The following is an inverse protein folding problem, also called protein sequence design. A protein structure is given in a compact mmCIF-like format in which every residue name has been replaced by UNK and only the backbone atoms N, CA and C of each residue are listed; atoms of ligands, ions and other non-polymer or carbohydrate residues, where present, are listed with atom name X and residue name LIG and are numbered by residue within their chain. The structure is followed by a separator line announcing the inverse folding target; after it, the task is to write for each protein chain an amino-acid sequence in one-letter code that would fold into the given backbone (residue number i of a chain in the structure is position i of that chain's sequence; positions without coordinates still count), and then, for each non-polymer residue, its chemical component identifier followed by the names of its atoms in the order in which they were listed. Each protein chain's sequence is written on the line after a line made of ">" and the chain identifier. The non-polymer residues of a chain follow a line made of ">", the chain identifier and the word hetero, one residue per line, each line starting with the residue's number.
data_IF_956542002018
#
_entry.id   IF_956542002018
#
_cell.length_a   1.000
_cell.length_b   1.000
_cell.length_c   1.000
_cell.angle_alpha   90.00
_cell.angle_beta   90.00
_cell.angle_gamma   90.00
#
_symmetry.space_group_name_H-M   'P 1'
#
loop_
_entity.id
_entity.type
_entity.pdbx_description
1 polymer ?
#
# COMPACT_ATOMS: atom_id res chain seq x y z
N UNK A 1 22.23 12.98 1.17
CA UNK A 1 20.70 13.64 1.27
C UNK A 1 19.80 14.03 2.59
N UNK A 2 19.02 14.53 2.87
CA UNK A 2 18.61 14.97 3.92
C UNK A 2 17.11 14.00 4.30
N UNK A 3 17.27 13.30 5.50
CA UNK A 3 16.50 12.44 6.28
C UNK A 3 15.10 12.53 5.71
N UNK A 4 14.58 14.03 5.40
CA UNK A 4 13.60 14.41 5.25
C UNK A 4 13.17 14.16 3.96
N UNK A 5 13.97 14.38 2.98
CA UNK A 5 13.83 14.05 1.35
C UNK A 5 13.56 12.44 1.36
N UNK A 6 14.23 11.56 1.83
CA UNK A 6 13.71 10.39 2.05
C UNK A 6 12.53 10.01 2.23
N UNK A 7 11.42 10.47 3.45
CA UNK A 7 10.41 10.76 4.23
C UNK A 7 9.30 11.36 3.06
N UNK A 8 9.71 12.41 2.69
CA UNK A 8 8.89 12.63 1.52
C UNK A 8 8.56 11.94 -0.10
N UNK A 9 9.43 11.16 0.04
CA UNK A 9 9.35 10.45 -1.37
C UNK A 9 8.17 9.34 -0.95
N UNK A 10 8.42 8.46 0.35
CA UNK A 10 7.60 7.47 0.51
C UNK A 10 6.24 7.92 1.02
N UNK A 11 6.15 9.27 1.68
CA UNK A 11 5.07 9.87 2.06
C UNK A 11 4.07 10.44 0.89
N UNK A 12 4.52 10.87 -0.25
CA UNK A 12 4.21 11.05 -1.53
C UNK A 12 3.73 10.26 -2.09
N UNK A 13 4.26 9.08 -2.26
CA UNK A 13 3.64 7.63 -3.08
C UNK A 13 2.55 7.34 -2.30
N UNK A 14 2.82 7.39 -0.72
CA UNK A 14 1.21 7.01 0.01
C UNK A 14 0.19 7.81 -0.60
N UNK A 15 0.31 9.11 -0.22
CA UNK A 15 -0.73 10.10 -0.48
C UNK A 15 -0.86 10.43 -1.75
N UNK A 16 -0.33 9.99 -2.89
CA UNK A 16 -0.80 9.71 -3.86
C UNK A 16 -1.57 8.85 -4.39
N UNK A 17 -1.62 7.27 -3.98
CA UNK A 17 -1.93 6.16 -3.67
C UNK A 17 -3.87 6.47 -3.19
N UNK A 18 -3.44 7.31 -1.82
CA UNK A 18 -4.32 7.60 -1.03
C UNK A 18 -5.62 8.70 -1.43
N UNK A 19 -5.07 9.46 -2.05
CA UNK A 19 -5.79 10.57 -3.15
C UNK A 19 -6.56 9.51 -4.04
N UNK A 20 -6.00 8.87 -4.57
CA UNK A 20 -6.23 8.30 -6.03
C UNK A 20 -7.61 7.34 -5.50
N UNK A 21 -6.96 6.57 -4.36
CA UNK A 21 -7.97 5.38 -3.74
C UNK A 21 -9.87 6.40 -3.59
N UNK A 22 -9.69 7.28 -3.03
CA UNK A 22 -10.66 8.09 -2.78
C UNK A 22 -10.96 8.67 -3.61
N UNK A 23 -10.44 9.41 -4.48
CA UNK A 23 -11.17 10.02 -5.84
C UNK A 23 -12.03 8.79 -6.67
N UNK A 24 -11.21 7.99 -6.79
CA UNK A 24 -11.89 6.40 -7.31
C UNK A 24 -13.26 6.50 -6.61
N UNK A 25 -13.16 5.87 -5.12
CA UNK A 25 -13.87 5.66 -4.05
C UNK A 25 -15.62 6.56 -4.14
N UNK A 26 -15.31 8.07 -3.68
CA UNK A 26 -15.97 8.43 -3.70
C UNK A 26 -16.94 9.97 -4.90
N UNK A 27 -15.84 9.59 -6.06
CA UNK A 27 -16.37 10.67 -7.03
C UNK A 27 -16.46 10.02 -8.51
N UNK A 28 -15.68 8.89 -8.99
CA UNK A 28 -15.65 8.39 -9.84
C UNK A 28 -16.65 7.12 -10.21
N UNK A 29 -16.39 5.68 -8.78
CA UNK A 29 -17.08 4.71 -9.31
C UNK A 29 -18.83 5.35 -8.82
N UNK A 30 -18.95 5.75 -7.95
CA UNK A 30 -20.54 6.34 -7.81
C UNK A 30 -21.16 6.94 -8.71
N UNK A 31 -20.45 8.29 -9.91
CA UNK A 31 -21.13 8.49 -10.89
C UNK A 31 -20.80 7.99 -12.31
N UNK A 32 -20.30 6.41 -12.40
CA UNK A 32 -20.05 6.16 -13.45
C UNK A 32 -21.21 5.23 -13.75
N UNK A 33 -21.79 5.68 -15.06
CA UNK A 33 -23.01 4.70 -15.34
C UNK A 33 -23.02 3.24 -15.90
N UNK A 34 -21.76 2.64 -15.60
CA UNK A 34 -21.63 1.35 -16.04
C UNK A 34 -21.62 0.53 -17.44
N UNK A 35 -21.73 1.71 -18.23
CA UNK A 35 -21.78 1.35 -19.71
C UNK A 35 -20.66 0.41 -20.37
N UNK A 36 -19.24 0.29 -19.88
CA UNK A 36 -18.34 -0.32 -20.03
C UNK A 36 -18.06 -1.28 -18.79
N UNK A 37 -18.18 -2.94 -18.93
CA UNK A 37 -17.59 -3.50 -17.86
C UNK A 37 -16.32 -3.84 -17.77
N UNK A 38 -14.99 -3.39 -18.71
CA UNK A 38 -14.08 -3.24 -18.34
C UNK A 38 -14.00 -2.33 -17.51
N UNK A 39 -14.57 -1.03 -17.37
CA UNK A 39 -14.21 -0.52 -16.79
C UNK A 39 -15.14 0.04 -15.55
N UNK A 40 -16.44 -1.03 -15.29
CA UNK A 40 -16.97 -1.74 -13.75
C UNK A 40 -15.71 -1.98 -13.17
N UNK A 41 -15.27 -3.02 -13.85
CA UNK A 41 -14.58 -4.23 -13.11
C UNK A 41 -13.32 -3.02 -12.17
N UNK A 42 -12.37 -2.27 -13.65
CA UNK A 42 -11.03 -1.77 -12.71
C UNK A 42 -12.06 -0.93 -11.57
N UNK A 43 -12.89 -0.21 -11.73
CA UNK A 43 -13.61 0.87 -10.40
C UNK A 43 -14.02 -0.29 -9.43
N UNK A 44 -14.17 -0.98 -9.85
CA UNK A 44 -14.42 -2.25 -8.51
C UNK A 44 -13.20 -2.43 -7.86
N UNK A 45 -11.89 -2.83 -8.37
CA UNK A 45 -10.81 -3.33 -7.16
C UNK A 45 -9.72 -2.35 -6.67
N UNK A 46 -9.56 -1.25 -8.37
CA UNK A 46 -9.22 -0.22 -7.79
C UNK A 46 -8.69 0.18 -6.19
N UNK A 47 -9.87 0.20 -5.26
CA UNK A 47 -9.77 0.75 -4.17
C UNK A 47 -9.15 -0.41 -2.76
N UNK A 48 -8.90 -1.33 -3.79
CA UNK A 48 -7.94 -2.36 -3.01
C UNK A 48 -6.43 -2.23 -3.96
N UNK A 49 -6.50 -2.22 -4.53
CA UNK A 49 -5.15 -1.67 -5.34
C UNK A 49 -4.03 -1.04 -4.85
N UNK A 50 -4.77 -0.03 -4.90
CA UNK A 50 -4.33 1.82 -4.14
C UNK A 50 -3.80 1.45 -2.53
N UNK A 51 -4.07 1.04 -2.01
CA UNK A 51 -3.43 0.90 -0.21
C UNK A 51 -2.35 -0.47 -0.42
N UNK A 52 -3.10 -1.20 -1.28
CA UNK A 52 -1.87 -2.54 -1.47
C UNK A 52 -0.38 -1.35 -1.94
N UNK A 53 -0.16 -0.77 -2.69
CA UNK A 53 0.82 0.05 -3.08
C UNK A 53 1.11 1.19 -1.51
N UNK A 54 0.26 1.85 -1.44
CA UNK A 54 0.14 3.08 -0.58
C UNK A 54 0.54 2.33 1.02
N UNK A 55 0.17 1.69 1.26
CA UNK A 55 0.24 0.95 2.94
C UNK A 55 1.64 0.49 3.01
N UNK A 56 2.29 -0.18 1.99
CA UNK A 56 3.89 -0.51 2.26
C UNK A 56 5.18 0.45 2.32
N UNK A 57 4.57 1.83 1.71
CA UNK A 57 5.18 2.80 1.33
C UNK A 57 5.02 3.87 3.02
N UNK A 58 3.93 3.83 3.17
CA UNK A 58 3.72 4.44 4.99
C UNK A 58 4.60 3.40 5.98
N UNK A 59 4.08 2.33 5.98
CA UNK A 59 4.57 1.38 6.70
C UNK A 59 6.26 1.29 6.64
N UNK A 60 7.08 1.36 5.41
CA UNK A 60 8.66 1.59 5.36
C UNK A 60 9.16 2.73 6.72
N UNK A 61 8.09 3.62 6.37
CA UNK A 61 8.58 5.02 7.57
C UNK A 61 7.91 4.71 8.71
N UNK A 62 7.32 3.83 9.21
CA UNK A 62 6.64 4.05 10.27
C UNK A 62 7.45 2.98 11.64
N UNK A 63 7.44 1.55 10.57
CA UNK A 63 7.90 0.59 11.21
C UNK A 63 9.18 0.60 12.19
N UNK A 64 10.20 0.94 11.60
CA UNK A 64 11.73 1.33 12.24
C UNK A 64 11.39 2.87 13.01
N UNK A 65 10.09 3.80 13.43
CA UNK A 65 9.94 4.24 14.28
C UNK A 65 9.34 3.77 15.88
N UNK A 66 8.45 3.03 15.66
CA UNK A 66 7.38 2.01 16.62
C UNK A 66 8.59 0.93 17.02
N UNK A 67 8.91 0.69 16.30
CA UNK A 67 9.85 -0.71 16.41
C UNK A 67 11.68 -0.69 16.90
N UNK A 68 12.16 0.58 16.55
CA UNK A 68 13.10 1.24 17.06
C UNK A 68 13.81 0.97 18.17
N UNK A 69 13.97 0.04 18.85
CA UNK A 69 14.64 -0.06 20.43
C UNK A 69 16.29 0.32 20.44
N UNK A 70 16.58 0.77 21.45
CA UNK A 70 17.99 1.00 21.23
C UNK A 70 19.21 -0.10 20.95
N UNK A 71 18.45 -1.31 20.40
CA UNK A 71 19.29 -2.24 19.90
C UNK A 71 18.73 -2.12 18.25
N UNK A 72 19.52 -1.31 17.15
CA UNK A 72 18.96 -1.43 16.14
C UNK A 72 19.33 -3.05 15.60
N UNK A 73 17.91 -3.33 15.30
CA UNK A 73 17.09 -4.80 14.63
C UNK A 73 17.86 -4.95 13.13
N UNK A 74 18.69 -5.25 13.12
CA UNK A 74 19.01 -5.56 11.78
C UNK A 74 18.64 -5.87 10.74
N UNK A 75 17.60 -6.88 10.46
CA UNK A 75 16.11 -7.46 9.88
C UNK A 75 15.64 -5.99 9.28
N UNK A 76 14.86 -5.38 10.45
CA UNK A 76 14.21 -4.15 10.61
C UNK A 76 14.94 -3.03 9.51
N UNK A 77 16.06 -2.58 9.67
CA UNK A 77 17.27 -1.92 8.87
C UNK A 77 16.76 -2.68 7.36
N UNK A 78 17.59 -3.32 7.31
CA UNK A 78 17.94 -3.85 6.12
C UNK A 78 16.01 -4.70 4.73
N UNK A 79 15.38 -4.97 5.50
CA UNK A 79 14.35 -5.55 5.23
C UNK A 79 12.74 -4.78 5.58
N UNK A 80 12.86 -4.03 5.81
CA UNK A 80 11.77 -2.96 5.92
C UNK A 80 10.80 -3.59 5.49
N UNK A 81 11.06 -3.53 3.91
CA UNK A 81 10.15 -3.52 2.94
C UNK A 81 9.53 -4.68 2.63
N UNK A 82 10.04 -5.34 3.03
CA UNK A 82 9.41 -7.06 3.00
C UNK A 82 8.06 -7.03 4.10
N UNK A 83 8.45 -6.68 5.29
CA UNK A 83 7.73 -6.33 6.92
C UNK A 83 6.90 -5.51 6.53
N UNK A 84 7.11 -4.69 5.88
CA UNK A 84 6.05 -3.20 5.10
C UNK A 84 4.54 -4.21 4.47
N UNK A 85 5.66 -4.57 3.57
CA UNK A 85 5.01 -5.32 2.71
C UNK A 85 3.71 -6.45 3.45
N UNK A 86 4.27 -7.24 3.83
CA UNK A 86 3.43 -8.32 4.72
C UNK A 86 2.77 -7.41 5.69
N UNK A 87 2.99 -6.93 6.27
CA UNK A 87 1.60 -5.70 7.14
C UNK A 87 0.65 -5.50 6.62
N UNK A 88 1.37 -4.79 5.68
CA UNK A 88 0.10 -4.17 4.55
C UNK A 88 -1.08 -5.37 3.71
N UNK A 89 -0.62 -6.55 3.55
CA UNK A 89 -0.71 -7.50 3.03
C UNK A 89 -1.89 -7.92 3.43
N UNK A 90 -1.27 -8.42 4.70
CA UNK A 90 -1.87 -9.18 5.98
C UNK A 90 -3.28 -8.51 6.08
N UNK A 91 -3.09 -7.02 6.63
CA UNK A 91 -4.19 -6.33 6.67
C UNK A 91 -5.31 -5.62 6.01
N UNK A 92 -4.86 -6.13 4.70
CA UNK A 92 -5.47 -5.67 3.53
C UNK A 92 -6.68 -6.80 3.06
N UNK A 93 -5.76 -7.82 2.94
CA UNK A 93 -6.39 -9.68 2.92
C UNK A 93 -6.91 -9.88 4.50
N UNK A 94 -6.64 -9.55 5.60
CA UNK A 94 -7.78 -10.04 6.77
C UNK A 94 -9.05 -9.06 6.68
N UNK A 95 -9.06 -7.51 6.40
CA UNK A 95 -10.12 -6.33 6.07
C UNK A 95 -11.20 -7.40 5.23
N UNK A 96 -10.40 -7.98 3.81
CA UNK A 96 -11.35 -8.58 2.88
C UNK A 96 -12.08 -9.92 3.43
N UNK A 97 -11.22 -10.65 4.51
CA UNK A 97 -11.79 -12.01 4.76
C UNK A 97 -12.82 -11.66 5.96
N UNK A 98 -12.82 -10.57 6.68
CA UNK A 98 -14.15 -9.96 7.43
C UNK A 98 -15.16 -9.55 6.38
N UNK A 99 -15.12 -9.30 5.59
CA UNK A 99 -16.70 -9.26 4.60
C UNK A 99 -17.23 -10.09 4.73
N UNK A 100 -16.39 -11.57 4.93
CA UNK A 100 -17.69 -12.84 4.66
C UNK A 100 -18.77 -12.52 6.28
N UNK A 101 -18.32 -12.13 7.26
CA UNK A 101 -19.53 -11.57 8.46
C UNK A 101 -20.15 -10.69 8.23
N UNK A 102 -19.94 -9.87 7.60
CA UNK A 102 -20.47 -8.32 6.91
C UNK A 102 -21.33 -8.05 5.93
N UNK A 103 -22.07 -7.01 6.10
CA UNK A 103 -23.13 -6.40 5.03
C UNK A 103 -22.18 -6.33 3.46
N UNK A 104 -21.04 -6.59 3.74
CA UNK A 104 -19.77 -6.35 2.54
C UNK A 104 -19.78 -7.38 1.94
N UNK A 105 -19.72 -7.30 0.24
CA UNK A 105 -19.42 -9.07 -0.33
C UNK A 105 -18.38 -9.32 -0.59
N UNK A 106 -17.15 -10.07 0.30
CA UNK A 106 -16.09 -10.77 0.00
C UNK A 106 -15.79 -11.12 -1.87
N UNK A 107 -14.83 -10.48 -2.07
CA UNK A 107 -14.47 -10.67 -3.67
C UNK A 107 -12.62 -10.98 -3.56
N UNK A 108 -12.88 -12.29 -4.58
CA UNK A 108 -11.16 -12.58 -4.76
C UNK A 108 -10.44 -11.57 -5.75
N UNK A 109 -11.08 -10.91 -6.53
CA UNK A 109 -10.41 -9.93 -7.35
C UNK A 109 -9.40 -8.84 -6.51
N UNK A 110 -10.54 -8.58 -5.19
CA UNK A 110 -9.75 -7.53 -4.48
C UNK A 110 -8.54 -7.89 -3.73
N UNK A 111 -8.44 -9.50 -3.11
CA UNK A 111 -7.41 -10.14 -2.70
C UNK A 111 -6.35 -10.31 -3.96
N UNK A 112 -6.54 -10.37 -4.86
CA UNK A 112 -5.64 -10.69 -6.24
C UNK A 112 -4.83 -9.11 -6.32
N UNK A 113 -5.66 -7.91 -6.51
CA UNK A 113 -5.45 -7.12 -6.81
C UNK A 113 -4.46 -6.22 -5.73
N UNK A 114 -4.92 -6.52 -4.66
CA UNK A 114 -4.05 -5.89 -3.22
C UNK A 114 -2.68 -6.45 -3.29
N UNK A 115 -2.48 -8.06 -4.03
CA UNK A 115 -1.30 -8.54 -4.02
C UNK A 115 -0.98 -7.53 -5.15
N UNK A 116 -1.13 -7.71 -6.11
CA UNK A 116 -0.67 -6.94 -7.14
C UNK A 116 0.01 -5.31 -6.95
N UNK A 117 -0.60 -5.06 -5.90
CA UNK A 117 -0.34 -3.82 -5.77
C UNK A 117 0.56 -3.82 -4.46
N UNK A 118 1.05 -4.77 -3.81
CA UNK A 118 2.02 -5.40 -3.22
C UNK A 118 3.19 -5.86 -3.60
N UNK A 119 3.28 -6.46 -4.95
CA UNK A 119 4.14 -6.94 -6.30
C UNK A 119 4.75 -5.34 -6.79
N UNK A 120 3.84 -4.14 -6.84
CA UNK A 120 4.36 -3.47 -7.45
C UNK A 120 5.12 -2.32 -6.56
N UNK A 121 4.74 -2.10 -5.56
CA UNK A 121 5.50 -1.68 -4.76
C UNK A 121 6.99 -2.22 -4.16
N UNK A 122 7.00 -3.61 -3.91
CA UNK A 122 8.65 -3.85 -4.41
C UNK A 122 9.06 -3.73 -5.27
N UNK A 123 8.51 -3.95 -6.44
CA UNK A 123 9.28 -2.96 -7.89
C UNK A 123 9.52 -1.94 -7.67
N UNK A 124 8.52 -0.71 -7.52
CA UNK A 124 9.04 0.47 -6.98
C UNK A 124 10.37 0.57 -5.69
N UNK A 125 9.99 0.24 -5.02
CA UNK A 125 11.12 -0.41 -3.93
C UNK A 125 12.78 -0.53 -4.75
N UNK A 126 12.77 -2.09 -5.09
CA UNK A 126 13.76 -2.39 -6.11
C UNK A 126 14.15 -1.13 -6.84
N UNK A 127 13.58 -0.27 -7.71
CA UNK A 127 14.09 0.74 -8.75
C UNK A 127 14.70 1.79 -7.92
N UNK A 128 14.25 2.22 -7.16
CA UNK A 128 13.97 3.65 -6.25
C UNK A 128 15.94 3.71 -5.79
N UNK A 129 15.92 4.91 -6.43
CA UNK A 129 18.03 4.70 -5.85
C UNK A 129 17.82 4.27 -4.49
N UNK A 130 19.24 3.79 -4.18
CA UNK A 130 19.57 3.33 -2.75
C UNK A 130 19.59 5.00 -1.53
N UNK A 131 19.64 6.09 -1.92
CA UNK A 131 19.33 7.21 -1.15
C UNK A 131 18.34 7.00 -0.71
N UNK A 132 16.91 6.32 -1.21
CA UNK A 132 15.76 6.67 -0.44
C UNK A 132 15.34 5.23 0.38
N UNK A 133 16.24 4.43 0.20
CA UNK A 133 16.13 3.31 0.97
C UNK A 133 16.90 3.31 2.27
N UNK A 134 17.76 3.98 2.59
CA UNK A 134 18.29 3.84 3.86
C UNK A 134 17.76 4.56 4.89
N UNK A 135 17.57 4.01 6.04
CA UNK A 135 17.09 4.52 7.68
C UNK A 135 18.02 4.19 8.26
N UNK A 136 18.29 5.17 9.45
CA UNK A 136 19.15 5.06 10.62
C UNK A 136 20.90 4.66 10.46
N UNK A 137 21.69 5.10 9.98
CA UNK A 137 22.77 4.48 10.63
C UNK A 137 23.10 5.45 11.65
#
# INVERSE_FOLDING_TARGET
>A
MNKLKTSWYWFALFALCFVAFQQVQDNIRPNYSGGNRIITYFLGVAPNFFPGIGLPALFVMLIPQVFSTKNTNKWLNEKKHITANVFSVAGLVSWELLQFTGKLKFDWNDILWTIIGAMIFQCIWTVSPPAYKKGKN
#
